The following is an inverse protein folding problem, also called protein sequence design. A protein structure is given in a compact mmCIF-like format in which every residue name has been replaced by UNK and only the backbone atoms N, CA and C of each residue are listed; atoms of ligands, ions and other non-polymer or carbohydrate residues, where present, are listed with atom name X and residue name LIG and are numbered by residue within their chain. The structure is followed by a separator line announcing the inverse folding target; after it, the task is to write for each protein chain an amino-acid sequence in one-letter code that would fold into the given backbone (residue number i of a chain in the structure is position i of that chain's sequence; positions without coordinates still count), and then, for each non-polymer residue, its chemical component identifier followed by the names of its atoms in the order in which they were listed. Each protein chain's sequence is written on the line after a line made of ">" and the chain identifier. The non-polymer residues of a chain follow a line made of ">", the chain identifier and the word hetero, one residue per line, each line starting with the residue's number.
data_IF_803014531750
#
_entry.id   IF_803014531750
#
_cell.length_a   1.000
_cell.length_b   1.000
_cell.length_c   1.000
_cell.angle_alpha   90.00
_cell.angle_beta   90.00
_cell.angle_gamma   90.00
#
_symmetry.space_group_name_H-M   'P 1'
#
loop_
_entity.id
_entity.type
_entity.pdbx_description
1 polymer ?
#
# COMPACT_ATOMS: atom_id res chain seq x y z
N UNK A 1 -8.50 -1.08 6.65
CA UNK A 1 -7.29 -1.37 7.98
C UNK A 1 -6.80 -0.17 8.18
N UNK A 2 -5.96 -0.22 9.68
CA UNK A 2 -5.04 1.04 9.91
C UNK A 2 -4.18 0.62 8.75
N UNK A 3 -3.50 2.24 8.45
CA UNK A 3 -2.62 2.23 7.56
C UNK A 3 -1.06 1.35 7.45
N UNK A 4 -0.52 0.88 8.47
CA UNK A 4 0.41 -0.03 8.97
C UNK A 4 -0.15 -1.13 8.65
N UNK A 5 -1.39 -2.05 8.69
CA UNK A 5 -2.08 -2.93 8.26
C UNK A 5 -1.97 -3.11 7.02
N UNK A 6 -1.95 -2.09 6.01
CA UNK A 6 -2.53 -2.16 4.87
C UNK A 6 -0.56 -2.37 4.32
N UNK A 7 0.47 -1.39 5.03
CA UNK A 7 1.56 -1.62 4.72
C UNK A 7 2.42 -3.09 5.10
N UNK A 8 2.28 -3.79 6.29
CA UNK A 8 2.89 -4.58 6.70
C UNK A 8 1.65 -6.22 5.80
N UNK A 9 0.63 -5.76 5.35
CA UNK A 9 0.03 -7.18 4.69
C UNK A 9 0.73 -7.14 3.71
N UNK A 10 0.80 -6.49 2.45
CA UNK A 10 1.29 -5.98 1.34
C UNK A 10 2.53 -6.31 1.36
N UNK A 11 3.33 -5.75 2.53
CA UNK A 11 5.21 -6.28 2.38
C UNK A 11 5.07 -7.53 2.11
N UNK A 12 4.63 -8.43 3.09
CA UNK A 12 4.39 -9.93 3.25
C UNK A 12 4.49 -10.31 1.58
N UNK A 13 3.14 -10.20 1.21
CA UNK A 13 2.84 -10.55 -0.16
C UNK A 13 3.60 -10.40 -0.92
N UNK A 14 4.43 -9.30 -0.97
CA UNK A 14 5.48 -8.86 -1.70
C UNK A 14 6.63 -9.85 -1.65
N UNK A 15 7.48 -9.64 -0.38
CA UNK A 15 8.25 -10.23 -0.43
C UNK A 15 8.05 -11.69 -0.65
N UNK A 16 7.35 -12.33 -0.53
CA UNK A 16 6.83 -13.86 -0.89
C UNK A 16 6.80 -13.92 -2.36
N UNK A 17 6.21 -13.47 -3.44
CA UNK A 17 6.70 -12.96 -4.50
C UNK A 17 7.47 -12.66 -5.23
N UNK A 18 8.75 -11.78 -4.49
CA UNK A 18 9.83 -11.87 -4.82
C UNK A 18 10.64 -12.89 -5.00
N UNK A 19 10.93 -13.65 -3.42
CA UNK A 19 11.42 -14.65 -2.99
C UNK A 19 11.14 -16.20 -3.89
N UNK A 20 9.80 -16.27 -4.05
CA UNK A 20 9.28 -17.11 -5.13
C UNK A 20 9.90 -17.06 -6.67
N UNK A 21 9.18 -15.62 -7.06
CA UNK A 21 9.66 -15.20 -8.85
C UNK A 21 11.23 -15.19 -8.80
N UNK A 22 11.65 -14.56 -8.13
CA UNK A 22 13.23 -13.66 -8.21
C UNK A 22 14.20 -14.48 -7.55
N UNK A 23 14.04 -15.00 -6.81
CA UNK A 23 15.19 -16.06 -5.75
C UNK A 23 16.25 -14.95 -5.05
N UNK A 24 15.56 -14.00 -4.45
CA UNK A 24 16.24 -12.72 -3.94
C UNK A 24 15.60 -12.15 -3.39
N UNK A 25 16.23 -11.37 -2.44
CA UNK A 25 15.59 -10.22 -1.61
C UNK A 25 15.06 -8.80 -2.59
N UNK A 26 13.52 -8.39 -2.10
CA UNK A 26 13.42 -7.42 -2.39
C UNK A 26 14.05 -6.05 -2.87
N UNK A 27 14.49 -5.41 -3.98
CA UNK A 27 14.80 -4.46 -4.19
C UNK A 27 14.33 -3.08 -3.66
N UNK A 28 15.14 -1.76 -3.66
CA UNK A 28 14.78 -0.57 -3.14
C UNK A 28 13.73 -0.25 -3.60
N UNK A 29 13.82 0.61 -4.97
CA UNK A 29 12.73 1.35 -5.85
C UNK A 29 11.77 0.66 -5.75
N UNK A 30 11.33 -0.68 -6.40
CA UNK A 30 10.12 -1.68 -6.24
C UNK A 30 9.44 -1.32 -5.13
N UNK A 31 10.38 -1.77 -3.59
CA UNK A 31 9.80 -1.79 -2.52
C UNK A 31 9.24 -0.24 -2.10
N UNK A 32 9.72 0.79 -2.61
CA UNK A 32 8.71 2.18 -2.03
C UNK A 32 7.84 2.26 -2.97
N UNK A 33 7.65 1.72 -4.49
CA UNK A 33 6.56 1.99 -4.98
C UNK A 33 5.74 1.10 -4.00
N UNK A 34 5.87 -0.06 -3.67
CA UNK A 34 5.17 -1.30 -2.68
C UNK A 34 4.33 -0.38 -2.01
N UNK A 35 4.98 0.36 -0.88
CA UNK A 35 4.83 0.89 -0.13
C UNK A 35 3.50 2.48 -0.37
N UNK A 36 3.90 3.27 -0.94
CA UNK A 36 3.11 3.87 -1.69
C UNK A 36 2.07 3.46 -2.26
N UNK A 37 1.85 2.40 -3.22
CA UNK A 37 1.12 1.89 -3.88
C UNK A 37 -0.03 0.70 -2.51
N UNK A 38 0.32 0.77 -1.37
CA UNK A 38 -0.44 0.07 -0.49
C UNK A 38 -1.39 0.86 0.26
N UNK A 39 -0.51 2.42 0.19
CA UNK A 39 -1.93 4.03 1.03
C UNK A 39 -2.08 4.15 -0.60
N UNK A 40 -1.91 4.31 -1.60
CA UNK A 40 -2.33 5.23 -2.65
C UNK A 40 -4.36 4.93 -3.09
N UNK A 41 -4.97 4.18 -3.31
CA UNK A 41 -6.08 4.53 -2.95
C UNK A 41 -7.08 5.18 -1.74
N UNK A 42 -6.32 5.23 -0.56
CA UNK A 42 -6.66 5.86 0.13
C UNK A 42 -6.31 7.55 0.12
N UNK A 43 -4.96 7.36 -0.37
CA UNK A 43 -4.64 8.85 -0.53
C UNK A 43 -5.08 9.72 -1.75
N UNK A 44 -6.00 9.14 -2.88
CA UNK A 44 -6.86 9.33 -3.61
C UNK A 44 -8.36 9.61 -2.66
N UNK A 45 -9.05 8.57 -2.58
CA UNK A 45 -10.67 8.34 -2.04
C UNK A 45 -10.29 10.00 -1.03
N UNK A 46 -9.84 9.61 0.07
CA UNK A 46 -9.99 10.09 1.54
C UNK A 46 -9.75 11.63 1.23
N UNK A 47 -8.68 12.13 0.99
CA UNK A 47 -8.84 13.92 0.12
C UNK A 47 -9.81 14.35 -0.53
N UNK A 48 -10.51 13.19 -1.94
CA UNK A 48 -11.43 13.88 -2.24
C UNK A 48 -12.74 13.62 -1.89
N UNK A 49 -13.18 12.58 -0.69
CA UNK A 49 -13.99 12.65 -0.45
C UNK A 49 -14.39 13.85 0.60
N UNK A 50 -13.39 13.78 1.83
CA UNK A 50 -13.61 14.38 3.25
C UNK A 50 -13.00 15.61 2.89
N UNK A 51 -12.22 16.16 2.23
CA UNK A 51 -11.75 17.29 2.04
C UNK A 51 -12.27 18.17 1.05
N UNK A 52 -12.37 17.59 -0.44
CA UNK A 52 -12.81 18.49 -1.46
C UNK A 52 -14.35 17.78 -1.95
N UNK A 53 -14.92 16.85 -1.37
CA UNK A 53 -16.27 16.30 -1.17
C UNK A 53 -16.85 16.25 -2.73
N UNK A 54 -15.65 15.34 -3.31
CA UNK A 54 -15.86 15.51 -5.18
C UNK A 54 -15.82 13.64 -5.31
N UNK A 55 -16.13 13.18 -4.45
CA UNK A 55 -16.79 11.26 -4.26
C UNK A 55 -17.72 11.19 -3.19
N UNK A 56 -18.45 10.32 -3.47
CA UNK A 56 -19.52 10.27 -2.71
C UNK A 56 -19.07 9.48 -1.43
N UNK A 57 -17.96 8.69 -1.09
CA UNK A 57 -17.12 8.17 -0.31
C UNK A 57 -15.66 8.05 -0.45
N UNK A 58 -15.02 8.14 0.69
CA UNK A 58 -13.66 8.05 0.90
C UNK A 58 -13.11 6.66 0.61
N UNK A 59 -13.92 4.97 0.28
CA UNK A 59 -13.78 4.26 -0.81
C UNK A 59 -14.92 4.18 -1.84
N UNK A 60 -14.51 4.85 -3.16
CA UNK A 60 -15.01 4.82 -4.36
C UNK A 60 -14.25 5.00 -5.38
N UNK A 61 -13.37 6.21 -5.75
CA UNK A 61 -13.01 5.96 -7.28
C UNK A 61 -12.04 4.86 -7.20
N UNK A 62 -10.62 4.88 -6.13
CA UNK A 62 -8.90 4.41 -5.99
C UNK A 62 -9.97 3.03 -5.11
N UNK A 63 -10.75 3.07 -4.71
CA UNK A 63 -10.96 1.79 -4.09
C UNK A 63 -12.22 0.41 -5.35
N UNK A 64 -12.33 1.29 -6.23
CA UNK A 64 -12.46 0.34 -7.67
C UNK A 64 -12.02 -0.93 -7.98
N UNK A 65 -12.56 -2.00 -8.36
CA UNK A 65 -11.32 -2.98 -9.06
C UNK A 65 -11.28 -2.61 -10.56
N UNK A 66 -12.10 -1.88 -11.19
CA UNK A 66 -11.89 -0.98 -12.30
C UNK A 66 -10.64 -0.08 -12.75
N UNK A 67 -10.80 0.74 -11.58
CA UNK A 67 -10.09 1.94 -11.95
C UNK A 67 -8.45 1.55 -11.09
N UNK A 68 -8.54 0.52 -10.16
CA UNK A 68 -7.26 -0.21 -10.09
C UNK A 68 -6.50 -0.89 -10.98
N UNK A 69 -7.91 -1.94 -11.78
CA UNK A 69 -6.65 -2.61 -13.29
C UNK A 69 -6.27 -1.59 -14.45
N UNK A 70 -6.60 -0.60 -14.24
CA UNK A 70 -6.42 0.44 -15.38
C UNK A 70 -5.32 1.23 -14.72
N UNK A 71 -4.70 1.71 -13.38
CA UNK A 71 -3.88 2.38 -12.56
C UNK A 71 -2.87 1.48 -12.89
N UNK A 72 -3.07 0.48 -12.48
CA UNK A 72 -1.68 -1.09 -12.62
C UNK A 72 -1.12 -1.31 -13.55
N UNK A 73 -2.43 -1.82 -15.17
CA UNK A 73 -1.90 -1.62 -16.21
C UNK A 73 -1.12 -0.38 -16.22
N UNK A 74 -1.65 0.72 -16.47
CA UNK A 74 -0.82 2.08 -16.70
C UNK A 74 0.74 1.97 -15.95
N UNK A 75 1.07 1.71 -14.75
CA UNK A 75 2.20 1.64 -13.98
C UNK A 75 2.52 0.17 -14.69
N UNK A 76 2.09 -0.67 -14.62
CA UNK A 76 3.14 -1.46 -15.12
C UNK A 76 3.40 -1.26 -16.69
N UNK A 77 2.78 -1.05 -17.87
CA UNK A 77 3.60 0.02 -18.92
C UNK A 77 4.60 0.90 -18.94
N UNK A 78 4.03 1.76 -17.94
CA UNK A 78 4.84 2.93 -17.89
C UNK A 78 6.32 2.45 -17.74
N UNK A 79 6.40 1.68 -16.31
CA UNK A 79 7.64 1.54 -15.65
C UNK A 79 8.37 0.74 -16.41
N UNK A 80 7.73 -0.84 -17.16
CA UNK A 80 8.12 -1.72 -18.56
C UNK A 80 8.97 -0.54 -19.19
N UNK A 81 8.60 0.56 -19.90
CA UNK A 81 8.68 0.84 -20.96
C UNK A 81 9.98 1.79 -20.57
N UNK A 82 9.95 2.71 -19.50
CA UNK A 82 11.26 3.14 -18.62
C UNK A 82 12.28 1.82 -18.34
N UNK A 83 12.60 0.81 -18.32
CA UNK A 83 13.41 -0.05 -17.62
C UNK A 83 13.43 -0.53 -16.25
N UNK A 84 12.05 -0.53 -15.82
CA UNK A 84 12.01 -0.88 -14.22
C UNK A 84 10.98 -1.60 -14.28
N UNK A 85 10.94 -2.96 -14.79
CA UNK A 85 9.61 -4.13 -15.30
C UNK A 85 9.20 -4.37 -13.70
N UNK A 86 9.60 -4.63 -12.76
CA UNK A 86 9.25 -4.98 -11.30
C UNK A 86 8.70 -3.87 -10.53
N UNK A 87 8.55 -2.42 -10.92
CA UNK A 87 7.92 -1.92 -10.15
C UNK A 87 6.19 -2.08 -11.00
N UNK A 88 5.73 -3.12 -11.76
CA UNK A 88 4.87 -3.75 -12.45
C UNK A 88 4.21 -4.62 -10.95
N UNK A 89 4.62 -5.45 -10.73
CA UNK A 89 4.45 -6.21 -10.24
C UNK A 89 4.72 -5.96 -7.96
N UNK A 90 5.13 -4.77 -8.22
CA UNK A 90 5.01 -3.94 -7.06
C UNK A 90 4.02 -3.14 -6.42
N UNK A 91 3.78 -2.44 -7.08
CA UNK A 91 2.66 -1.81 -7.50
C UNK A 91 1.39 -2.88 -7.94
N UNK A 92 1.28 -3.83 -8.35
CA UNK A 92 0.15 -4.46 -8.20
C UNK A 92 -0.35 -5.05 -7.02
N UNK A 93 0.90 -5.56 -6.52
CA UNK A 93 0.51 -6.64 -5.18
C UNK A 93 0.07 -5.12 -4.64
N UNK A 94 0.73 -4.18 -3.73
CA UNK A 94 0.38 -3.41 -3.14
C UNK A 94 -0.88 -2.56 -3.23
N UNK A 95 -1.60 -2.35 -4.35
CA UNK A 95 -2.55 -2.10 -4.53
C UNK A 95 -3.43 -2.88 -4.01
N UNK A 96 -3.64 -4.13 -4.84
CA UNK A 96 -4.07 -5.43 -4.35
C UNK A 96 -4.25 -5.64 -2.81
N UNK A 97 -3.35 -5.99 -2.28
CA UNK A 97 -3.94 -6.07 -0.50
C UNK A 97 -4.14 -5.28 -0.06
N UNK A 98 -4.00 -3.99 -0.79
CA UNK A 98 -5.01 -2.70 0.38
C UNK A 98 -6.40 -3.12 -0.08
N UNK A 99 -6.96 -3.11 -1.35
CA UNK A 99 -8.49 -3.70 -1.73
C UNK A 99 -8.60 -5.08 -0.75
N UNK A 100 -7.93 -5.88 -0.96
CA UNK A 100 -8.60 -6.91 -0.37
C UNK A 100 -8.29 -6.76 1.40
N UNK A 101 -7.23 -5.96 1.94
CA UNK A 101 -7.80 -5.77 3.69
C UNK A 101 -8.70 -5.09 3.54
N UNK A 102 -9.04 -4.11 2.91
CA UNK A 102 -10.17 -3.57 3.44
C UNK A 102 -11.67 -4.07 3.18
N UNK A 103 -11.68 -5.27 2.60
CA UNK A 103 -12.84 -5.94 1.96
C UNK A 103 -13.10 -7.68 2.83
N UNK A 104 -11.58 -7.99 2.84
CA UNK A 104 -11.86 -9.76 3.16
C UNK A 104 -12.59 -9.98 4.64
N UNK A 105 -12.84 -9.15 5.28
CA UNK A 105 -13.65 -9.14 6.74
C UNK A 105 -15.07 -9.04 6.31
N UNK A 106 -15.87 -8.49 5.78
CA UNK A 106 -16.83 -8.07 4.84
C UNK A 106 -17.46 -9.58 3.34
N UNK A 107 -16.47 -10.09 3.49
CA UNK A 107 -15.93 -11.32 2.58
C UNK A 107 -16.11 -12.75 2.81
N UNK A 108 -15.76 -12.80 4.55
CA UNK A 108 -15.82 -13.89 4.79
C UNK A 108 -17.25 -13.94 5.59
N UNK A 109 -17.43 -13.06 6.39
CA UNK A 109 -18.81 -12.78 6.57
C UNK A 109 -19.60 -12.88 5.87
N UNK A 110 -20.00 -12.51 4.40
CA UNK A 110 -20.97 -13.08 3.40
C UNK A 110 -21.51 -11.68 3.10
N UNK A 111 -20.96 -10.24 3.94
CA UNK A 111 -21.49 -8.89 3.96
C UNK A 111 -21.37 -8.35 2.01
N UNK A 112 -21.55 -9.03 1.10
CA UNK A 112 -21.16 -8.81 0.42
C UNK A 112 -21.77 -6.93 -0.40
N UNK A 113 -23.03 -6.65 0.16
CA UNK A 113 -23.19 -4.96 0.37
C UNK A 113 -21.92 -4.01 1.08
N UNK A 114 -21.22 -4.43 1.92
CA UNK A 114 -20.18 -3.48 2.34
C UNK A 114 -18.66 -3.76 1.48
N UNK A 115 -18.44 -4.12 0.27
CA UNK A 115 -17.43 -4.61 -0.14
C UNK A 115 -18.27 -4.21 -2.05
N UNK A 116 -19.61 -3.15 -2.25
CA UNK A 116 -20.34 -2.63 -3.02
C UNK A 116 -18.98 -1.49 -3.76
N UNK A 117 -18.34 -1.11 -3.26
CA UNK A 117 -17.04 -0.03 -3.49
C UNK A 117 -15.99 -0.50 -4.54
N UNK A 118 -15.85 -1.84 -4.44
CA UNK A 118 -15.34 -2.52 -5.66
C UNK A 118 -15.70 -2.61 -7.10
N UNK A 119 -17.28 -2.45 -7.11
CA UNK A 119 -17.77 -1.99 -8.40
C UNK A 119 -18.01 -0.63 -8.51
N UNK A 120 -17.64 -0.15 -8.20
CA UNK A 120 -17.74 1.61 -8.57
C UNK A 120 -17.73 1.56 -9.66
N UNK A 121 -18.39 2.46 -10.58
CA UNK A 121 -19.38 3.05 -10.43
C UNK A 121 -20.97 2.83 -11.03
N UNK A 122 -20.46 1.11 -11.47
CA UNK A 122 -21.39 0.03 -12.03
C UNK A 122 -22.36 -0.01 -10.80
N UNK A 123 -21.73 -0.31 -9.48
CA UNK A 123 -22.85 -0.45 -8.63
C UNK A 123 -23.00 0.60 -7.48
N UNK A 124 -23.88 1.23 -6.88
CA UNK A 124 -24.29 2.32 -5.58
C UNK A 124 -23.21 1.93 -4.79
N UNK A 125 -22.83 2.82 -4.35
CA UNK A 125 -21.99 2.39 -2.47
C UNK A 125 -22.90 2.49 -1.50
N UNK A 126 -23.21 1.55 -0.79
CA UNK A 126 -24.10 1.20 0.48
C UNK A 126 -23.94 1.91 1.78
N UNK A 127 -22.70 1.51 1.66
CA UNK A 127 -22.16 1.67 3.07
C UNK A 127 -22.08 3.36 3.30
N UNK A 128 -22.39 3.66 4.65
CA UNK A 128 -21.95 5.35 5.20
C UNK A 128 -20.41 5.75 4.90
N UNK A 129 -20.04 6.83 4.86
CA UNK A 129 -18.57 7.41 4.51
C UNK A 129 -18.23 7.76 6.62
N UNK A 130 -17.98 6.99 7.36
CA UNK A 130 -17.55 7.27 8.72
C UNK A 130 -16.29 7.35 9.05
N UNK A 131 -16.29 9.30 9.00
CA UNK A 131 -14.57 9.72 8.82
C UNK A 131 -14.52 9.98 10.31
N UNK A 132 -15.62 9.52 11.49
CA UNK A 132 -15.26 9.14 12.77
C UNK A 132 -14.43 7.66 12.69
N UNK A 133 -14.59 6.70 11.96
CA UNK A 133 -13.87 5.77 12.41
C UNK A 133 -12.53 5.32 12.75
N UNK A 134 -12.01 6.24 12.09
CA UNK A 134 -10.23 6.60 11.91
C UNK A 134 -10.08 7.23 13.15
N UNK A 135 -10.21 8.72 13.67
CA UNK A 135 -10.62 9.05 14.74
C UNK A 135 -10.57 8.36 16.16
N UNK A 136 -12.23 7.44 16.15
CA UNK A 136 -12.22 6.79 17.33
C UNK A 136 -11.09 5.74 17.48
N UNK A 137 -10.51 4.91 15.73
CA UNK A 137 -9.38 3.68 16.27
C UNK A 137 -8.18 4.45 16.84
N UNK A 138 -8.05 5.49 16.48
CA UNK A 138 -6.75 6.21 16.65
C UNK A 138 -6.88 6.78 18.52
N UNK A 139 -7.93 6.63 19.05
CA UNK A 139 -8.00 7.42 20.47
C UNK A 139 -8.83 6.38 21.26
N UNK A 140 -9.28 5.11 20.58
CA UNK A 140 -9.84 4.08 21.45
C UNK A 140 -8.86 2.61 21.22
N UNK A 141 -7.32 3.31 21.19
CA UNK A 141 -6.07 2.34 21.43
C UNK A 141 -6.48 1.34 22.99
N UNK A 142 -6.89 1.04 23.44
CA UNK A 142 -6.80 -0.06 24.44
C UNK A 142 -5.89 -1.06 24.64
N UNK A 143 -5.38 -0.93 25.77
CA UNK A 143 -4.51 -2.38 25.78
C UNK A 143 -5.52 -3.49 26.35
N UNK A 144 -5.23 -4.92 24.58
CA UNK A 144 -5.90 -5.33 24.85
C UNK A 144 -5.45 -6.77 23.89
N UNK A 145 -6.17 -7.65 23.50
CA UNK A 145 -5.34 -9.03 22.81
C UNK A 145 -5.22 -8.15 21.19
N UNK A 146 -6.37 -7.38 20.87
CA UNK A 146 -6.02 -6.98 19.05
C UNK A 146 -4.88 -5.99 19.49
N UNK A 147 -4.38 -5.17 20.47
CA UNK A 147 -3.06 -4.61 20.59
C UNK A 147 -1.65 -5.36 19.89
N UNK A 148 -1.78 -6.28 21.36
CA UNK A 148 -0.44 -7.16 21.56
C UNK A 148 -0.67 -8.02 20.01
N UNK A 149 -1.81 -8.43 19.47
CA UNK A 149 -1.25 -9.59 18.41
C UNK A 149 -1.02 -8.27 16.94
N UNK A 150 -1.63 -6.94 17.04
CA UNK A 150 -1.09 -5.70 16.10
C UNK A 150 0.66 -5.59 16.32
N UNK A 151 1.38 -5.69 17.31
CA UNK A 151 2.50 -5.71 18.26
C UNK A 151 3.11 -6.61 17.38
N UNK A 152 2.69 -8.38 18.01
CA UNK A 152 3.56 -9.51 17.58
C UNK A 152 3.51 -9.36 15.83
N UNK A 153 2.52 -8.93 15.09
CA UNK A 153 2.96 -9.25 13.56
C UNK A 153 3.48 -7.85 13.23
N UNK A 154 3.45 -6.59 13.84
CA UNK A 154 4.19 -5.61 13.24
C UNK A 154 5.34 -5.67 13.96
N UNK A 155 6.30 -6.72 14.53
CA UNK A 155 7.42 -7.26 15.01
C UNK A 155 7.89 -8.52 14.16
N UNK A 156 7.20 -9.28 13.61
CA UNK A 156 7.16 -10.46 12.52
C UNK A 156 7.59 -9.65 11.18
N UNK A 157 6.88 -8.63 10.91
CA UNK A 157 6.93 -7.73 9.60
C UNK A 157 8.15 -7.41 9.49
N UNK A 158 8.31 -6.84 10.96
CA UNK A 158 9.39 -4.94 11.22
C UNK A 158 11.31 -6.74 10.84
N UNK A 159 11.06 -7.57 11.24
CA UNK A 159 12.20 -8.63 11.41
C UNK A 159 12.32 -9.14 10.28
N UNK A 160 10.77 -9.81 9.62
CA UNK A 160 11.30 -9.84 7.79
C UNK A 160 12.09 -8.92 7.18
N UNK A 161 11.14 -7.62 7.24
CA UNK A 161 12.15 -6.56 6.67
C UNK A 161 13.93 -6.34 6.89
N UNK A 162 14.11 -6.76 8.04
CA UNK A 162 15.49 -6.74 8.40
C UNK A 162 16.22 -8.06 7.64
N UNK A 163 15.32 -9.16 7.52
CA UNK A 163 16.04 -10.57 6.72
C UNK A 163 16.19 -9.95 5.60
N UNK A 164 15.68 -9.27 5.00
CA UNK A 164 15.43 -8.90 3.60
C UNK A 164 16.59 -8.07 3.11
N UNK A 165 17.20 -7.20 4.13
CA UNK A 165 18.19 -6.75 3.98
C UNK A 165 17.86 -4.83 3.83
N UNK A 166 16.97 -4.84 4.46
CA UNK A 166 16.20 -3.02 4.72
C UNK A 166 16.17 -2.84 3.42
N UNK A 167 15.04 -2.84 2.77
CA UNK A 167 14.86 -2.50 1.07
C UNK A 167 14.12 -1.60 1.18
N UNK A 168 14.70 -0.08 0.52
CA UNK A 168 14.22 1.02 0.20
C UNK A 168 15.36 1.96 0.68
N UNK A 169 16.21 1.80 1.40
CA UNK A 169 16.93 2.59 2.09
C UNK A 169 18.35 2.51 1.82
N UNK A 170 18.72 2.11 0.40
CA UNK A 170 20.26 2.04 -0.28
C UNK A 170 19.74 3.14 -1.24
N UNK A 171 18.15 4.03 -1.67
CA UNK A 171 18.67 4.91 -1.91
C UNK A 171 19.11 6.13 -1.36
N UNK A 172 18.78 6.40 -0.31
CA UNK A 172 19.78 7.21 1.06
C UNK A 172 20.88 7.36 0.46
N UNK A 173 21.50 6.03 0.67
CA UNK A 173 22.92 6.05 0.86
C UNK A 173 23.70 6.20 -0.23
N UNK A 174 23.01 5.93 -1.69
CA UNK A 174 23.07 6.32 -2.96
C UNK A 174 23.48 8.01 -3.11
N UNK A 175 22.07 8.61 -2.79
CA UNK A 175 22.28 10.06 -2.82
C UNK A 175 23.13 10.71 -1.80
N UNK A 176 23.37 10.77 -0.89
CA UNK A 176 24.44 10.67 -0.13
C UNK A 176 25.64 10.37 -0.48
N UNK A 177 26.48 9.76 -0.73
CA UNK A 177 27.25 8.89 -1.90
C UNK A 177 27.70 9.91 -2.81
N UNK A 178 26.57 10.22 -3.90
CA UNK A 178 26.79 10.74 -5.17
C UNK A 178 27.39 12.76 -4.65
N UNK A 179 26.13 12.95 -3.59
CA UNK A 179 26.51 14.68 -2.93
C UNK A 179 28.07 14.78 -2.89
N UNK A 180 28.42 13.56 -2.21
CA UNK A 180 30.05 13.68 -1.19
C UNK A 180 31.31 13.80 -2.43
N UNK A 181 30.78 12.75 -3.54
CA UNK A 181 31.67 12.83 -4.76
C UNK A 181 31.25 13.95 -5.53
N UNK A 182 30.75 14.94 -5.73
CA UNK A 182 30.81 15.81 -6.52
C UNK A 182 31.39 17.15 -5.72
N UNK A 183 31.32 17.09 -4.77
CA UNK A 183 31.69 18.49 -4.05
C UNK A 183 33.36 17.74 -3.73
N UNK A 184 33.45 15.93 -3.68
CA UNK A 184 35.29 16.45 -3.84
C UNK A 184 35.83 16.63 -5.06
N UNK A 185 34.92 16.76 -6.13
CA UNK A 185 35.63 16.74 -7.70
C UNK A 185 35.20 18.81 -7.81
N UNK A 186 34.73 19.50 -6.96
CA UNK A 186 34.76 21.42 -6.78
C UNK A 186 35.97 21.21 -5.78
N UNK A 187 36.24 20.84 -5.14
CA UNK A 187 37.62 21.31 -4.48
C UNK A 187 38.82 20.84 -4.86
N UNK A 188 39.44 19.83 -5.82
CA UNK A 188 40.51 19.45 -6.55
C UNK A 188 40.50 20.48 -8.17
#
# INVERSE_FOLDING_TARGET
>A
MMPWGHLGFGYVLYTLYVHAVYRRSPADVPTLVLVFATQFPDLVDKPLAWGLQLLPSGRSLAHSLFVAAAVIALVAVVASRRGYPEVGPAFAIGYLSHLLGDSYRALLAGQFYEVSFLLWPLYPITEPDDVDEVLTDLTTLTFGPELVFTLVVGLGVFALWLADGRPGLGILTSVTRGFRGRLAVLFD
#
